data_IF_302186828061
#
_entry.id   IF_302186828061
#
_cell.length_a   1.000
_cell.length_b   1.000
_cell.length_c   1.000
_cell.angle_alpha   90.00
_cell.angle_beta   90.00
_cell.angle_gamma   90.00
#
_symmetry.space_group_name_H-M   'P 1'
#
loop_
_entity.id
_entity.type
_entity.pdbx_description
1 polymer ?
#
# COMPACT_ATOMS: atom_id res chain seq x y z
N UNK A 1 -28.57 12.22 -15.09
CA UNK A 1 -27.96 13.72 -14.29
C UNK A 1 -27.33 13.50 -12.99
N UNK A 2 -25.84 13.73 -12.81
CA UNK A 2 -25.16 13.26 -11.73
C UNK A 2 -25.74 14.78 -10.94
N UNK A 3 -26.46 15.06 -9.78
CA UNK A 3 -26.25 16.41 -9.15
C UNK A 3 -25.08 16.38 -8.41
N UNK A 4 -24.65 17.69 -8.31
CA UNK A 4 -23.40 18.26 -7.04
C UNK A 4 -23.71 17.43 -6.40
N UNK A 5 -22.82 16.80 -5.40
CA UNK A 5 -23.07 16.38 -4.02
C UNK A 5 -21.90 16.55 -2.93
N UNK A 6 -21.59 16.86 -1.76
CA UNK A 6 -20.87 17.47 -0.72
C UNK A 6 -20.14 15.80 -0.39
N UNK A 7 -18.44 15.84 -0.51
CA UNK A 7 -18.23 14.39 0.23
C UNK A 7 -16.99 14.27 1.18
N UNK A 8 -16.68 13.63 2.13
CA UNK A 8 -16.13 13.92 3.13
C UNK A 8 -14.96 12.59 3.35
N UNK A 9 -13.47 12.87 3.65
CA UNK A 9 -13.19 12.40 3.87
C UNK A 9 -12.07 12.89 5.19
N UNK A 10 -12.20 12.33 6.37
CA UNK A 10 -11.58 12.09 7.63
C UNK A 10 -10.01 10.94 7.42
N UNK A 11 -9.02 11.74 7.58
CA UNK A 11 -7.47 11.34 7.92
C UNK A 11 -6.86 11.41 8.85
N UNK A 12 -6.23 10.80 9.36
CA UNK A 12 -5.38 11.54 10.69
C UNK A 12 -3.75 11.37 9.84
N UNK A 13 -3.72 12.51 10.86
CA UNK A 13 -2.62 13.26 10.57
C UNK A 13 -0.94 12.39 10.36
N UNK A 14 -1.23 11.04 11.24
CA UNK A 14 0.33 10.07 11.26
C UNK A 14 0.23 9.70 9.60
N UNK A 15 -0.59 9.88 8.54
CA UNK A 15 -0.75 9.63 7.27
C UNK A 15 -0.07 10.20 6.24
N UNK A 16 0.11 11.26 6.91
CA UNK A 16 0.95 12.31 6.14
C UNK A 16 2.91 11.97 6.34
N UNK A 17 2.89 11.19 7.53
CA UNK A 17 4.08 10.65 7.65
C UNK A 17 5.09 10.18 6.31
N UNK A 18 6.07 10.60 5.92
CA UNK A 18 6.56 9.72 4.95
C UNK A 18 7.65 8.80 5.80
N UNK A 19 7.76 7.48 4.48
CA UNK A 19 9.02 6.46 5.32
C UNK A 19 8.18 5.04 4.66
N UNK A 20 8.62 3.61 5.42
CA UNK A 20 8.00 2.96 4.59
C UNK A 20 6.63 2.39 5.62
N UNK A 21 5.64 2.19 4.39
CA UNK A 21 4.04 1.71 5.01
C UNK A 21 3.71 0.54 4.17
N UNK A 22 3.00 -0.37 5.03
CA UNK A 22 1.99 -1.39 4.28
C UNK A 22 0.67 -0.88 4.47
N UNK A 23 0.17 -1.20 3.51
CA UNK A 23 -1.46 -0.71 3.54
C UNK A 23 -2.36 -2.10 2.47
N UNK A 24 -3.57 -2.06 2.76
CA UNK A 24 -4.31 -2.60 2.12
C UNK A 24 -5.54 -1.61 1.61
N UNK A 25 -5.95 -1.27 0.01
CA UNK A 25 -7.40 -1.07 0.06
C UNK A 25 -8.86 -2.13 -0.09
N UNK A 26 -9.24 -1.75 0.83
CA UNK A 26 -10.81 -2.73 0.72
C UNK A 26 -11.68 -1.93 -0.40
N UNK A 27 -11.88 -2.57 -0.83
CA UNK A 27 -12.75 -1.70 -2.35
C UNK A 27 -13.70 -2.63 -2.47
N UNK A 28 -15.33 -1.97 -1.41
CA UNK A 28 -16.80 -2.60 -1.69
C UNK A 28 -17.32 -2.03 -2.68
N UNK A 29 -17.92 -3.35 -3.67
CA UNK A 29 -18.88 -3.20 -4.83
C UNK A 29 -20.54 -3.55 -4.08
N UNK A 30 -21.04 -2.55 -4.75
CA UNK A 30 -22.81 -3.10 -4.50
C UNK A 30 -22.84 -3.83 -5.01
N UNK A 31 -23.59 -4.79 -4.28
CA UNK A 31 -24.28 -6.69 -5.14
C UNK A 31 -23.05 -7.34 -4.54
N UNK A 32 -21.97 -6.83 -4.24
CA UNK A 32 -20.86 -8.18 -3.80
C UNK A 32 -20.63 -8.45 -2.44
N UNK A 33 -20.59 -9.38 -2.22
CA UNK A 33 -20.87 -10.12 -0.75
C UNK A 33 -19.38 -9.60 0.17
N UNK A 34 -18.16 -10.10 -0.37
CA UNK A 34 -17.24 -9.71 0.13
C UNK A 34 -16.29 -8.51 -0.68
N UNK A 35 -15.69 -8.02 -0.10
CA UNK A 35 -14.87 -6.90 -0.83
C UNK A 35 -13.79 -7.60 -1.56
N UNK A 36 -13.16 -6.74 -2.27
CA UNK A 36 -11.75 -7.05 -3.11
C UNK A 36 -10.64 -6.19 -2.23
N UNK A 37 -9.05 -7.12 -2.33
CA UNK A 37 -8.28 -6.36 -1.49
C UNK A 37 -7.41 -6.25 -2.63
N UNK A 38 -6.36 -5.23 -2.07
CA UNK A 38 -5.42 -4.63 -3.04
C UNK A 38 -4.15 -3.83 -2.25
N UNK A 39 -3.42 -5.07 -2.07
CA UNK A 39 -2.11 -4.94 -0.98
C UNK A 39 -0.91 -4.12 -1.97
N UNK A 40 -0.46 -2.88 -0.83
CA UNK A 40 0.60 -2.01 -1.12
C UNK A 40 1.87 -1.52 -0.58
N UNK A 41 2.53 -0.86 -0.94
CA UNK A 41 3.15 -0.18 0.37
C UNK A 41 3.95 1.06 -0.39
N UNK A 42 4.69 1.37 0.76
CA UNK A 42 5.62 2.90 -0.30
C UNK A 42 7.13 2.21 0.26
N UNK A 43 7.60 3.48 -0.43
CA UNK A 43 9.18 2.92 -0.30
C UNK A 43 9.54 1.91 -2.35
N UNK A 44 10.14 3.11 -3.30
CA UNK A 44 9.68 2.49 -4.51
C UNK A 44 10.89 2.32 -4.97
N UNK A 45 11.12 1.56 -5.70
CA UNK A 45 12.29 0.96 -6.89
C UNK A 45 12.73 1.65 -7.29
N UNK A 46 12.65 2.52 -7.44
CA UNK A 46 13.05 3.67 -8.56
C UNK A 46 13.47 5.11 -8.22
N UNK A 47 13.15 5.34 -6.92
CA UNK A 47 13.35 6.12 -5.81
C UNK A 47 13.97 5.87 -4.53
N UNK A 48 14.71 7.19 -4.14
CA UNK A 48 15.47 6.62 -2.60
C UNK A 48 14.33 7.42 -1.33
N UNK A 49 13.48 7.96 -2.22
CA UNK A 49 12.03 9.00 -1.44
C UNK A 49 10.88 7.73 -0.99
N UNK A 50 10.84 7.12 -0.05
CA UNK A 50 9.96 6.96 0.56
C UNK A 50 8.90 7.55 0.89
N UNK A 51 7.39 7.55 0.02
CA UNK A 51 6.38 8.49 0.26
C UNK A 51 5.36 8.38 1.41
N UNK A 52 4.88 9.18 1.72
CA UNK A 52 3.30 8.56 2.85
C UNK A 52 2.10 7.77 2.41
N UNK A 53 1.37 7.10 3.14
CA UNK A 53 -0.16 6.79 2.50
C UNK A 53 -0.75 7.54 2.04
N UNK A 54 -0.88 8.81 2.29
CA UNK A 54 -1.61 9.71 1.52
C UNK A 54 -1.21 10.17 0.70
N UNK A 55 -0.34 10.30 -0.24
CA UNK A 55 0.84 10.61 -1.25
C UNK A 55 0.22 9.59 -1.78
N UNK A 56 0.07 8.47 -2.25
CA UNK A 56 -0.19 7.21 -2.43
C UNK A 56 -1.84 6.91 -2.74
N UNK A 57 -2.05 7.34 -1.74
CA UNK A 57 -3.75 7.23 -2.13
C UNK A 57 -4.25 7.64 -3.46
N UNK A 58 -4.15 8.72 -3.70
CA UNK A 58 -4.18 9.69 -4.82
C UNK A 58 -3.80 8.85 -5.92
N UNK A 59 -2.55 8.59 -5.83
CA UNK A 59 -1.68 7.71 -7.22
C UNK A 59 -2.38 6.55 -7.73
N UNK A 60 -2.46 6.08 -6.95
CA UNK A 60 -3.30 4.15 -7.27
C UNK A 60 -4.77 4.49 -7.88
N UNK A 61 -5.59 5.69 -7.89
CA UNK A 61 -6.80 5.50 -8.43
C UNK A 61 -6.46 6.59 -9.31
N UNK A 62 -5.67 7.61 -9.76
CA UNK A 62 -5.03 8.09 -10.65
C UNK A 62 -5.78 7.62 -11.80
N UNK A 63 -5.39 8.51 -12.92
CA UNK A 63 -5.42 8.28 -14.78
C UNK A 63 -4.14 8.18 -14.87
N UNK A 64 -2.97 8.85 -14.69
CA UNK A 64 -1.53 8.74 -14.75
C UNK A 64 -1.08 6.77 -15.17
N UNK A 65 -0.79 6.88 -15.92
CA UNK A 65 -0.31 5.21 -16.78
C UNK A 65 0.33 4.65 -15.74
N UNK A 66 1.51 5.50 -14.94
CA UNK A 66 2.39 4.84 -13.96
C UNK A 66 2.33 4.75 -12.82
N UNK A 67 1.28 5.46 -12.12
CA UNK A 67 0.41 5.62 -10.93
C UNK A 67 -0.67 4.92 -10.43
N UNK A 68 -1.50 4.62 -11.54
CA UNK A 68 -2.69 3.86 -11.76
C UNK A 68 -3.53 2.12 -11.27
N UNK A 69 -2.11 1.37 -10.77
CA UNK A 69 -2.38 -0.14 -10.57
C UNK A 69 -3.70 -0.56 -10.04
N UNK A 70 -4.05 0.01 -8.95
CA UNK A 70 -5.57 0.20 -7.86
C UNK A 70 -6.41 -0.17 -9.02
N UNK A 71 -6.36 1.36 -9.61
CA UNK A 71 -7.43 1.58 -11.23
C UNK A 71 -7.52 0.41 -12.40
N UNK A 72 -6.37 0.05 -12.38
CA UNK A 72 -6.33 -0.60 -13.40
C UNK A 72 -6.50 -2.16 -12.79
N UNK A 73 -6.23 -2.52 -12.38
CA UNK A 73 -7.13 -4.11 -11.66
C UNK A 73 -8.16 -3.97 -11.57
N UNK A 74 -8.82 -3.11 -11.08
CA UNK A 74 -10.48 -2.89 -10.57
C UNK A 74 -11.15 -2.57 -12.17
N UNK A 75 -11.03 -2.09 -12.94
CA UNK A 75 -11.16 -1.99 -14.59
C UNK A 75 -10.98 -2.80 -15.28
N UNK A 76 -9.68 -3.53 -15.16
CA UNK A 76 -9.91 -4.99 -15.57
C UNK A 76 -10.66 -6.51 -14.98
N UNK A 77 -11.44 -5.67 -13.73
CA UNK A 77 -12.62 -7.25 -13.28
C UNK A 77 -13.69 -6.67 -13.91
N UNK A 78 -13.84 -5.33 -14.66
CA UNK A 78 -15.05 -4.99 -15.33
C UNK A 78 -16.33 -4.36 -14.47
N UNK A 79 -15.38 -3.48 -13.31
CA UNK A 79 -15.78 -3.10 -11.90
C UNK A 79 -15.69 -1.55 -12.25
N UNK A 80 -16.91 -0.66 -12.24
CA UNK A 80 -16.51 1.01 -12.54
C UNK A 80 -16.08 1.56 -11.09
N UNK A 81 -15.22 2.48 -10.99
CA UNK A 81 -14.94 2.99 -9.67
C UNK A 81 -15.93 3.93 -8.94
N UNK A 82 -16.33 4.63 -9.79
CA UNK A 82 -17.58 5.12 -9.19
C UNK A 82 -18.52 4.77 -8.36
N UNK A 83 -18.83 3.73 -8.63
CA UNK A 83 -19.70 2.58 -8.03
C UNK A 83 -18.98 2.05 -6.53
N UNK A 84 -17.71 2.02 -6.40
CA UNK A 84 -17.32 1.63 -5.39
C UNK A 84 -16.84 2.26 -4.13
N UNK A 85 -16.98 1.97 -2.93
CA UNK A 85 -16.79 2.72 -1.53
C UNK A 85 -14.99 2.19 -1.29
N UNK A 86 -14.09 2.97 -1.21
CA UNK A 86 -12.56 2.57 -0.91
C UNK A 86 -12.23 2.83 0.26
N UNK A 87 -11.66 1.73 1.54
CA UNK A 87 -11.22 2.29 2.38
C UNK A 87 -9.43 1.56 2.71
N UNK A 88 -8.97 2.67 3.00
CA UNK A 88 -7.66 2.26 3.12
C UNK A 88 -7.54 1.86 4.36
N UNK A 89 -6.37 0.85 4.99
CA UNK A 89 -5.99 0.52 5.79
C UNK A 89 -4.47 0.53 5.78
N UNK A 90 -3.99 1.29 7.01
CA UNK A 90 -1.97 1.75 6.53
C UNK A 90 -1.97 1.36 7.72
N UNK A 91 -0.67 0.24 7.85
CA UNK A 91 0.35 0.30 8.68
C UNK A 91 1.42 1.19 9.33
N UNK A 92 2.20 1.67 9.78
CA UNK A 92 3.51 2.55 9.67
C UNK A 92 4.07 3.30 10.04
N UNK A 93 4.51 4.43 10.22
CA UNK A 93 5.87 3.82 9.34
C UNK A 93 6.92 2.89 9.71
N UNK A 94 7.23 1.38 9.25
CA UNK A 94 7.65 0.42 9.93
C UNK A 94 8.77 1.02 9.63
N UNK A 95 9.35 1.69 8.86
CA UNK A 95 11.02 2.07 8.74
C UNK A 95 10.53 3.98 8.37
N UNK A 96 11.39 4.75 9.28
CA UNK A 96 11.82 6.13 8.48
C UNK A 96 11.86 5.98 6.99
N UNK A 97 11.45 7.04 6.29
CA UNK A 97 12.29 7.57 5.44
C UNK A 97 13.72 7.71 5.47
N UNK A 98 14.59 7.30 4.72
CA UNK A 98 16.06 7.57 3.92
C UNK A 98 16.15 9.31 4.34
N UNK A 99 16.66 9.78 4.77
CA UNK A 99 17.46 11.41 5.08
C UNK A 99 17.34 11.75 4.42
N UNK A 100 16.03 12.67 3.26
CA UNK A 100 16.45 13.20 2.34
C UNK A 100 16.95 14.89 2.42
N UNK A 101 17.86 15.23 1.39
CA UNK A 101 18.75 16.52 1.14
C UNK A 101 17.51 17.39 1.05
N UNK A 102 17.61 18.54 1.64
CA UNK A 102 16.72 19.67 1.44
C UNK A 102 17.08 20.16 -0.12
N UNK A 103 18.15 20.10 -0.54
CA UNK A 103 18.66 20.65 -1.72
C UNK A 103 18.25 19.66 -2.82
N UNK A 104 17.69 20.00 -4.22
CA UNK A 104 17.17 19.00 -4.65
C UNK A 104 19.24 18.27 -5.79
N UNK A 105 19.53 19.34 -5.49
CA UNK A 105 21.37 19.39 -6.69
C UNK A 105 21.48 18.18 -5.97
N UNK A 106 22.04 17.96 -4.29
CA UNK A 106 22.80 17.10 -3.48
C UNK A 106 21.91 15.81 -3.69
N UNK A 107 20.77 15.83 -3.39
CA UNK A 107 19.86 14.97 -3.54
C UNK A 107 19.76 13.94 -4.83
N UNK A 108 20.55 14.63 -5.81
CA UNK A 108 20.94 14.15 -7.05
C UNK A 108 21.88 14.03 -7.23
N UNK A 109 23.18 14.60 -6.65
CA UNK A 109 23.96 13.97 -6.40
C UNK A 109 24.79 12.52 -5.72
N UNK A 110 23.95 12.59 -4.44
CA UNK A 110 23.83 11.51 -3.46
C UNK A 110 23.27 10.83 -3.73
N UNK A 111 22.36 10.56 -4.75
CA UNK A 111 21.58 9.04 -5.38
C UNK A 111 21.72 7.86 -5.01
N UNK A 112 22.77 7.60 -5.50
CA UNK A 112 23.44 6.34 -5.47
C UNK A 112 23.48 6.21 -3.47
N UNK A 113 23.91 6.66 -3.09
CA UNK A 113 24.25 6.42 -1.93
C UNK A 113 23.10 6.54 -1.32
N UNK A 114 22.02 7.26 -1.35
CA UNK A 114 20.72 7.04 -0.63
C UNK A 114 19.62 5.53 -1.01
N UNK A 115 20.07 5.53 -2.42
CA UNK A 115 19.08 4.48 -3.24
C UNK A 115 19.78 2.92 -2.19
N UNK A 116 21.14 3.51 -2.03
CA UNK A 116 21.83 1.74 -1.13
C UNK A 116 21.66 1.94 0.49
N UNK A 117 21.00 2.66 1.03
CA UNK A 117 20.63 3.51 2.35
C UNK A 117 19.06 3.05 2.31
N UNK A 118 18.28 3.25 1.40
CA UNK A 118 16.81 2.55 0.83
C UNK A 118 16.63 1.20 0.59
N UNK A 119 17.43 0.50 0.03
CA UNK A 119 17.54 -0.74 -0.67
C UNK A 119 17.14 -1.72 0.41
N UNK A 120 18.12 -1.79 1.44
CA UNK A 120 17.03 -2.77 2.14
C UNK A 120 15.78 -2.70 3.12
N UNK A 121 15.84 -1.76 3.33
CA UNK A 121 14.45 -0.90 4.10
C UNK A 121 13.15 -1.46 2.84
N UNK A 122 13.66 -1.20 1.57
CA UNK A 122 12.24 -1.33 0.39
C UNK A 122 12.40 -3.08 0.53
N UNK A 123 13.72 -3.57 0.43
CA UNK A 123 13.25 -5.01 0.08
C UNK A 123 12.79 -5.83 1.38
N UNK A 124 12.98 -5.80 2.63
CA UNK A 124 12.45 -6.08 3.90
C UNK A 124 10.69 -5.92 3.72
N UNK A 125 10.61 -4.26 3.59
CA UNK A 125 8.89 -3.98 3.20
C UNK A 125 7.93 -4.84 1.96
N UNK A 126 8.67 -4.81 0.97
CA UNK A 126 8.46 -5.61 -0.17
C UNK A 126 7.83 -6.84 0.34
N UNK A 127 8.38 -7.76 1.37
CA UNK A 127 8.64 -9.20 1.72
C UNK A 127 7.00 -8.82 2.20
N UNK A 128 6.70 -8.02 3.47
CA UNK A 128 6.16 -8.44 4.25
C UNK A 128 4.61 -7.84 3.38
N UNK A 129 4.97 -7.35 2.01
CA UNK A 129 3.33 -6.60 0.99
C UNK A 129 3.48 -7.86 0.41
N UNK A 130 4.63 -8.95 -0.26
CA UNK A 130 3.84 -10.12 -1.03
C UNK A 130 3.31 -10.97 0.39
N UNK A 131 4.37 -11.54 1.84
CA UNK A 131 3.61 -12.24 2.84
C UNK A 131 2.30 -12.00 3.10
N UNK A 132 1.89 -10.43 2.90
CA UNK A 132 0.42 -9.83 3.39
C UNK A 132 -0.38 -10.53 2.42
N UNK A 133 -0.29 -10.09 0.84
CA UNK A 133 -1.15 -10.59 -0.29
C UNK A 133 -1.26 -12.11 -0.21
N UNK A 134 -0.20 -12.92 0.19
CA UNK A 134 -0.49 -14.99 0.35
C UNK A 134 -1.22 -14.82 1.52
N UNK A 135 -0.87 -14.19 2.87
CA UNK A 135 -1.47 -14.90 3.80
C UNK A 135 -3.11 -14.13 3.97
N UNK A 136 -3.74 -13.26 3.08
CA UNK A 136 -5.15 -12.82 2.82
C UNK A 136 -5.45 -13.60 2.09
N UNK A 137 -4.58 -14.43 0.89
CA UNK A 137 -5.70 -15.33 -0.17
C UNK A 137 -5.59 -16.85 0.23
N UNK A 138 -4.58 -16.73 0.73
CA UNK A 138 -4.62 -18.50 1.75
C UNK A 138 -6.10 -18.12 2.77
N UNK A 139 -6.23 -17.17 3.62
CA UNK A 139 -7.24 -17.03 4.05
C UNK A 139 -8.80 -16.60 3.63
N UNK A 140 -8.88 -16.51 2.52
CA UNK A 140 -10.13 -16.75 1.07
C UNK A 140 -10.48 -15.30 1.34
N UNK A 141 -9.89 -14.71 1.41
CA UNK A 141 -10.08 -13.07 1.06
C UNK A 141 -9.61 -12.96 -0.45
N UNK A 142 -10.85 -11.89 -1.68
CA UNK A 142 -10.60 -11.96 -2.41
C UNK A 142 -9.33 -10.67 -2.98
N UNK A 143 -8.45 -11.49 -3.15
CA UNK A 143 -6.82 -10.07 -3.45
C UNK A 143 -6.69 -10.05 -4.87
N UNK A 144 -6.96 -8.70 -5.29
CA UNK A 144 -6.80 -8.41 -6.56
C UNK A 144 -5.10 -8.69 -7.21
N UNK A 145 -4.32 -8.61 -6.44
CA UNK A 145 -2.87 -8.15 -6.79
C UNK A 145 -1.95 -9.33 -6.56
N UNK A 146 -0.90 -9.84 -7.48
CA UNK A 146 -0.10 -11.00 -6.70
C UNK A 146 0.97 -10.44 -7.09
N UNK A 147 1.92 -10.50 -5.83
CA UNK A 147 3.35 -9.51 -5.54
C UNK A 147 4.05 -10.35 -6.14
N UNK A 148 5.17 -10.74 -6.85
CA UNK A 148 6.37 -10.98 -7.01
C UNK A 148 7.53 -10.03 -6.21
N UNK A 149 8.11 -10.38 -4.93
CA UNK A 149 9.09 -9.82 -4.46
C UNK A 149 9.87 -11.15 -4.05
N UNK A 150 11.51 -11.32 -4.31
CA UNK A 150 12.51 -12.40 -4.01
C UNK A 150 13.03 -12.15 -2.49
N UNK A 151 13.40 -10.87 -1.62
CA UNK A 151 13.42 -10.50 -0.25
C UNK A 151 12.92 -11.60 0.54
N UNK A 152 13.31 -11.51 1.40
CA UNK A 152 12.72 -12.45 3.10
C UNK A 152 13.02 -10.96 3.86
N UNK A 153 11.62 -11.00 4.88
CA UNK A 153 11.44 -9.96 5.39
C UNK A 153 12.39 -10.58 7.49
N UNK A 154 12.07 -9.16 8.42
CA UNK A 154 12.27 -10.21 9.82
C UNK A 154 11.23 -11.06 10.07
N UNK A 155 11.07 -11.93 10.70
CA UNK A 155 9.88 -13.04 10.53
C UNK A 155 9.45 -12.21 12.20
N UNK A 156 10.20 -11.77 12.97
CA UNK A 156 9.77 -11.07 13.94
C UNK A 156 8.54 -9.65 13.61
N UNK A 157 8.93 -9.06 12.63
CA UNK A 157 8.21 -8.12 12.43
C UNK A 157 7.23 -8.15 12.22
N UNK A 158 7.19 -9.24 10.61
CA UNK A 158 6.35 -10.12 9.93
C UNK A 158 5.44 -10.28 10.85
N UNK A 159 5.33 -10.90 12.22
CA UNK A 159 4.61 -10.93 12.95
C UNK A 159 3.79 -9.87 13.43
N UNK A 160 4.55 -8.66 13.70
CA UNK A 160 3.68 -8.07 14.35
C UNK A 160 3.06 -7.30 13.47
N UNK A 161 3.01 -7.27 12.10
CA UNK A 161 2.51 -6.85 11.22
C UNK A 161 1.44 -7.65 10.64
N UNK A 162 1.28 -8.98 10.44
CA UNK A 162 0.49 -9.59 11.12
C UNK A 162 -0.89 -9.64 11.60
N UNK A 163 -0.11 -9.64 13.04
CA UNK A 163 -1.06 -8.73 14.07
C UNK A 163 -1.88 -7.71 13.67
N UNK A 164 -1.21 -6.71 13.50
CA UNK A 164 -2.02 -5.59 13.66
C UNK A 164 -2.87 -4.98 11.86
N UNK A 165 -2.77 -6.09 10.75
CA UNK A 165 -3.67 -6.41 10.26
C UNK A 165 -4.87 -7.31 10.59
N UNK A 166 -4.50 -8.19 11.25
CA UNK A 166 -5.74 -9.51 11.79
C UNK A 166 -7.08 -8.95 11.96
N UNK A 167 -6.42 -7.13 13.35
CA UNK A 167 -7.76 -6.64 13.59
C UNK A 167 -8.77 -5.90 12.66
N UNK A 168 -8.50 -6.16 11.51
CA UNK A 168 -9.44 -5.60 10.75
C UNK A 168 -9.77 -6.67 9.48
N UNK A 169 -8.61 -7.94 9.23
CA UNK A 169 -8.74 -8.88 8.54
C UNK A 169 -8.84 -10.01 9.77
N UNK A 170 -10.60 -10.84 10.29
CA UNK A 170 -9.89 -11.42 10.99
C UNK A 170 -9.53 -13.19 10.62
N UNK A 171 -10.16 -13.22 9.26
CA UNK A 171 -9.82 -14.71 9.03
C UNK A 171 -8.64 -15.05 8.97
N UNK A 172 -7.68 -14.04 9.24
CA UNK A 172 -5.84 -13.79 8.89
C UNK A 172 -5.80 -14.85 10.71
N UNK A 173 -5.99 -14.24 11.70
CA UNK A 173 -5.98 -14.44 13.35
C UNK A 173 -6.69 -16.37 13.45
N UNK A 174 -7.26 -16.57 11.89
CA UNK A 174 -7.76 -17.93 12.47
C UNK A 174 -6.76 -19.06 11.24
N UNK A 175 -6.07 -18.26 10.65
CA UNK A 175 -5.28 -19.29 10.11
C UNK A 175 -3.84 -19.91 10.48
N UNK A 176 -3.54 -19.74 11.88
CA UNK A 176 -2.34 -19.74 12.10
C UNK A 176 -2.40 -21.28 13.40
#
# INVERSE_FOLDING_TARGET
>A
MTTAATYRLTLPGAMLRRGFWLYVWEVKVAGEPEPWLYVGRTGDNSSPNASAPYTRMGQHLGSLENQSALRKHLVGKGLTLEECTFHLISHGPIHPEVERPANIEERKSRHAELMDLHRPLRDEVGAYERDLAVALDVAGYRVLNTVKWKPVGDPARWQEVLKAFSEHFPKLGRAV
#
